data_IF_599882365768
#
_entry.id   IF_599882365768
#
_cell.length_a   1.000
_cell.length_b   1.000
_cell.length_c   1.000
_cell.angle_alpha   90.00
_cell.angle_beta   90.00
_cell.angle_gamma   90.00
#
_symmetry.space_group_name_H-M   'P 1'
#
loop_
_entity.id
_entity.type
_entity.pdbx_description
1 polymer ?
#
# COMPACT_ATOMS: atom_id res chain seq x y z
N UNK A 1 -37.97 0.29 -23.98
CA UNK A 1 -38.82 0.63 -22.61
C UNK A 1 -39.34 2.11 -22.89
N UNK A 2 -39.17 2.79 -23.59
CA UNK A 2 -39.73 4.27 -23.81
C UNK A 2 -40.57 3.89 -25.46
N UNK A 3 -40.75 2.91 -26.12
CA UNK A 3 -41.63 3.11 -27.11
C UNK A 3 -42.61 2.07 -26.99
N UNK A 4 -43.33 2.18 -25.82
CA UNK A 4 -44.41 1.09 -25.38
C UNK A 4 -45.63 1.99 -24.89
N UNK A 5 -46.10 2.40 -25.41
CA UNK A 5 -47.39 3.65 -25.33
C UNK A 5 -48.42 3.23 -23.68
N UNK A 6 -48.66 2.22 -23.44
CA UNK A 6 -49.25 1.44 -22.24
C UNK A 6 -48.45 2.25 -21.48
N UNK A 7 -49.26 3.36 -20.49
CA UNK A 7 -48.59 3.45 -18.88
C UNK A 7 -48.66 2.69 -17.83
N UNK A 8 -49.26 2.04 -17.74
CA UNK A 8 -49.66 0.32 -16.95
C UNK A 8 -48.51 -0.76 -16.94
N UNK A 9 -48.51 -0.82 -18.43
CA UNK A 9 -47.25 -2.17 -18.81
C UNK A 9 -45.66 -1.29 -18.34
N UNK A 10 -45.49 -0.14 -18.74
CA UNK A 10 -44.63 0.38 -18.41
C UNK A 10 -44.05 0.80 -17.21
N UNK A 11 -45.08 0.86 -16.27
CA UNK A 11 -45.11 0.76 -15.12
C UNK A 11 -44.69 -0.38 -13.98
N UNK A 12 -45.02 -1.84 -14.70
CA UNK A 12 -44.88 -3.09 -14.18
C UNK A 12 -43.42 -3.17 -14.55
N UNK A 13 -43.34 -2.89 -15.88
CA UNK A 13 -42.13 -3.55 -16.43
C UNK A 13 -40.91 -3.06 -15.52
N UNK A 14 -40.98 -1.62 -15.19
CA UNK A 14 -40.14 -1.01 -14.87
C UNK A 14 -40.01 -1.69 -13.03
N UNK A 15 -41.07 -1.69 -12.52
CA UNK A 15 -41.45 -2.24 -11.07
C UNK A 15 -40.22 -3.76 -10.92
N UNK A 16 -40.84 -4.38 -11.56
CA UNK A 16 -39.48 -5.80 -11.81
C UNK A 16 -38.17 -5.33 -12.03
N UNK A 17 -37.92 -4.87 -12.68
CA UNK A 17 -36.52 -3.99 -13.30
C UNK A 17 -35.95 -3.99 -11.60
N UNK A 18 -36.63 -2.90 -10.83
CA UNK A 18 -36.69 -2.25 -9.67
C UNK A 18 -36.19 -3.34 -8.57
N UNK A 19 -37.11 -3.85 -8.62
CA UNK A 19 -37.07 -5.61 -7.73
C UNK A 19 -36.19 -6.21 -7.91
N UNK A 20 -35.53 -7.02 -9.39
CA UNK A 20 -34.26 -7.33 -9.21
C UNK A 20 -33.34 -6.57 -9.35
N UNK A 21 -33.16 -5.35 -9.15
CA UNK A 21 -31.70 -4.22 -8.77
C UNK A 21 -31.67 -4.31 -7.29
N UNK A 22 -32.80 -4.31 -6.55
CA UNK A 22 -33.31 -4.76 -5.20
C UNK A 22 -33.03 -6.12 -4.57
N UNK A 23 -33.01 -7.11 -5.14
CA UNK A 23 -32.30 -8.59 -5.56
C UNK A 23 -30.71 -8.47 -5.37
N UNK A 24 -30.67 -8.09 -6.34
CA UNK A 24 -29.28 -7.77 -6.62
C UNK A 24 -27.82 -7.23 -5.68
N UNK A 25 -29.03 -6.00 -5.15
CA UNK A 25 -28.47 -5.45 -3.88
C UNK A 25 -28.11 -6.32 -2.34
N UNK A 26 -29.24 -6.94 -2.63
CA UNK A 26 -29.37 -7.64 -1.27
C UNK A 26 -28.43 -8.71 -1.35
N UNK A 27 -27.82 -9.43 -2.50
CA UNK A 27 -27.11 -10.34 -2.81
C UNK A 27 -25.86 -9.87 -2.73
N UNK A 28 -25.51 -9.00 -3.38
CA UNK A 28 -24.18 -8.08 -2.96
C UNK A 28 -23.76 -7.77 -1.54
N UNK A 29 -24.54 -7.53 -0.84
CA UNK A 29 -24.54 -7.08 0.46
C UNK A 29 -23.91 -8.06 1.28
N UNK A 30 -24.47 -9.91 1.21
CA UNK A 30 -24.70 -10.64 1.81
C UNK A 30 -23.06 -10.98 1.19
N UNK A 31 -22.36 -11.25 0.24
CA UNK A 31 -21.63 -11.28 -0.14
C UNK A 31 -20.36 -10.54 0.06
N UNK A 32 -20.47 -9.01 0.18
CA UNK A 32 -19.58 -8.33 0.13
C UNK A 32 -19.17 -8.55 2.26
N UNK A 33 -20.07 -8.82 2.72
CA UNK A 33 -19.66 -8.74 4.01
C UNK A 33 -19.38 -10.29 4.76
N UNK A 34 -19.49 -11.56 3.72
CA UNK A 34 -18.76 -12.10 4.24
C UNK A 34 -17.55 -12.68 3.25
N UNK A 35 -17.64 -12.20 2.20
CA UNK A 35 -15.71 -11.84 1.69
C UNK A 35 -15.05 -11.06 2.78
N UNK A 36 -15.78 -9.78 3.34
CA UNK A 36 -15.02 -8.85 4.06
C UNK A 36 -14.77 -9.65 5.42
N UNK A 37 -15.68 -10.18 5.75
CA UNK A 37 -15.03 -11.26 7.32
C UNK A 37 -14.76 -12.13 7.23
N UNK A 38 -14.03 -13.50 5.79
CA UNK A 38 -13.86 -14.69 5.65
C UNK A 38 -11.82 -13.94 5.74
N UNK A 39 -11.73 -12.87 4.84
CA UNK A 39 -10.04 -12.59 4.33
C UNK A 39 -10.06 -11.32 5.79
N UNK A 40 -10.46 -10.95 6.51
CA UNK A 40 -10.66 -10.28 7.67
C UNK A 40 -10.05 -11.37 8.63
N UNK A 41 -10.74 -12.08 9.07
CA UNK A 41 -10.13 -13.18 10.02
C UNK A 41 -9.20 -14.03 9.55
N UNK A 42 -8.66 -14.55 8.07
CA UNK A 42 -7.44 -14.56 7.67
C UNK A 42 -6.39 -14.26 7.68
N UNK A 43 -6.37 -12.74 7.48
CA UNK A 43 -5.82 -11.70 7.46
C UNK A 43 -4.87 -12.11 9.51
N UNK A 44 -5.99 -11.33 10.28
CA UNK A 44 -5.44 -11.65 11.38
C UNK A 44 -4.89 -12.82 12.41
N UNK A 45 -5.74 -13.86 11.52
CA UNK A 45 -5.17 -15.14 12.13
C UNK A 45 -3.76 -15.64 11.41
N UNK A 46 -3.40 -15.04 10.00
CA UNK A 46 -2.03 -14.81 9.82
C UNK A 46 -1.14 -13.97 10.37
N UNK A 47 -1.55 -12.91 11.23
CA UNK A 47 -0.19 -11.72 11.68
C UNK A 47 -0.16 -12.14 13.03
N UNK A 48 -1.39 -12.92 13.81
CA UNK A 48 -1.34 -13.06 15.14
C UNK A 48 0.12 -14.85 14.77
N UNK A 49 -0.26 -15.54 13.72
CA UNK A 49 0.82 -16.78 14.19
C UNK A 49 2.38 -16.08 13.61
N UNK A 50 2.30 -15.15 12.97
CA UNK A 50 3.75 -15.26 12.06
C UNK A 50 4.58 -13.91 13.47
N UNK A 51 3.51 -13.32 14.25
CA UNK A 51 4.07 -12.18 15.54
C UNK A 51 4.23 -13.20 16.22
N UNK A 52 3.68 -14.71 16.79
CA UNK A 52 4.25 -15.97 17.65
C UNK A 52 5.28 -16.58 17.22
N UNK A 53 5.66 -16.56 15.78
CA UNK A 53 6.46 -17.53 15.04
C UNK A 53 7.81 -16.59 14.92
N UNK A 54 7.78 -15.32 14.92
CA UNK A 54 8.88 -14.30 14.90
C UNK A 54 9.86 -14.36 16.34
N UNK A 55 8.44 -14.17 17.26
CA UNK A 55 9.16 -13.70 18.81
C UNK A 55 9.60 -15.24 19.21
N UNK A 56 8.86 -16.26 19.17
CA UNK A 56 9.67 -17.39 19.27
C UNK A 56 10.94 -17.26 18.58
N UNK A 57 11.35 -17.14 17.54
CA UNK A 57 12.78 -17.01 16.52
C UNK A 57 13.81 -16.39 17.45
N UNK A 58 13.15 -15.21 17.39
CA UNK A 58 13.91 -14.20 18.15
C UNK A 58 14.49 -14.12 19.46
N UNK A 59 13.47 -15.02 20.74
CA UNK A 59 13.85 -15.41 21.90
C UNK A 59 15.10 -16.54 21.75
N UNK A 60 15.81 -17.43 20.54
CA UNK A 60 16.42 -18.76 19.90
C UNK A 60 17.68 -17.87 19.43
N UNK A 61 17.53 -16.49 18.94
CA UNK A 61 19.01 -15.88 19.14
C UNK A 61 20.16 -15.99 19.81
N UNK A 62 21.56 -16.38 19.43
CA UNK A 62 22.65 -15.99 20.01
C UNK A 62 22.80 -14.36 20.70
N UNK A 63 23.41 -14.37 21.65
CA UNK A 63 23.75 -12.81 22.25
C UNK A 63 24.37 -12.30 21.17
N UNK A 64 25.23 -12.58 20.60
CA UNK A 64 25.70 -11.60 19.43
C UNK A 64 25.29 -10.94 18.30
N UNK A 65 23.91 -11.34 18.32
CA UNK A 65 23.10 -11.52 17.50
C UNK A 65 22.75 -9.84 18.11
N UNK A 66 21.96 -10.03 18.94
CA UNK A 66 21.51 -8.58 19.32
C UNK A 66 22.21 -7.58 19.93
N UNK A 67 23.87 -7.86 19.65
CA UNK A 67 24.80 -7.14 19.29
C UNK A 67 24.90 -6.06 18.39
N UNK A 68 24.31 -6.86 17.60
CA UNK A 68 23.94 -5.80 15.77
C UNK A 68 23.31 -4.47 15.87
N UNK A 69 23.69 -3.41 15.33
CA UNK A 69 22.55 -2.31 15.94
C UNK A 69 21.03 -2.57 15.58
N UNK A 70 21.24 -3.65 14.12
CA UNK A 70 19.88 -3.43 13.39
C UNK A 70 19.14 -4.30 14.39
N UNK A 71 19.28 -5.19 15.11
CA UNK A 71 18.80 -6.28 16.01
C UNK A 71 18.45 -5.89 17.60
N UNK A 72 18.75 -4.10 17.85
CA UNK A 72 18.33 -3.78 19.45
C UNK A 72 16.82 -4.25 19.66
N UNK A 73 16.59 -4.59 21.20
CA UNK A 73 15.39 -4.59 21.30
C UNK A 73 14.30 -3.75 21.38
N UNK A 74 14.80 -2.27 21.11
CA UNK A 74 13.48 -1.38 20.05
C UNK A 74 13.26 -1.49 18.91
N UNK A 75 13.98 -1.69 18.21
CA UNK A 75 14.20 -2.13 16.51
C UNK A 75 13.20 -3.15 16.33
N UNK A 76 13.38 -4.39 17.13
CA UNK A 76 12.72 -5.82 17.24
C UNK A 76 11.47 -5.63 17.71
N UNK A 77 11.30 -4.84 19.00
CA UNK A 77 10.22 -4.27 19.18
C UNK A 77 8.85 -3.49 18.04
N UNK A 78 9.47 -2.42 17.20
CA UNK A 78 9.30 -1.72 16.49
C UNK A 78 8.62 -2.66 15.42
N UNK A 79 9.34 -3.66 14.75
CA UNK A 79 9.42 -4.98 13.63
C UNK A 79 7.96 -5.81 14.50
N UNK A 80 7.90 -6.18 15.26
CA UNK A 80 6.61 -6.98 16.19
C UNK A 80 4.99 -5.93 15.74
N UNK A 81 5.76 -4.63 16.01
CA UNK A 81 4.33 -3.65 16.38
C UNK A 81 3.85 -3.02 15.14
N UNK A 82 5.31 -2.39 14.26
CA UNK A 82 4.31 -1.57 12.67
C UNK A 82 4.92 -2.56 11.99
N UNK A 83 5.80 -3.62 11.40
CA UNK A 83 6.36 -4.50 10.57
C UNK A 83 5.31 -5.75 10.17
N UNK A 84 4.96 -6.52 11.11
CA UNK A 84 4.13 -7.15 11.30
C UNK A 84 2.76 -7.34 10.63
N UNK A 85 1.92 -5.89 11.34
CA UNK A 85 0.76 -5.63 10.37
C UNK A 85 0.63 -5.10 9.07
N UNK A 86 1.42 -4.78 8.69
CA UNK A 86 1.89 -4.44 7.27
C UNK A 86 1.90 -5.33 6.56
N UNK A 87 1.81 -6.90 7.13
CA UNK A 87 1.29 -7.85 6.08
C UNK A 87 0.35 -8.05 5.56
N UNK A 88 -0.94 -7.42 6.65
CA UNK A 88 -2.25 -7.72 6.19
C UNK A 88 -2.63 -6.61 4.82
N UNK A 89 -1.68 -5.63 4.57
CA UNK A 89 -1.99 -5.31 3.01
C UNK A 89 -2.06 -6.22 2.25
N UNK A 90 -1.12 -7.12 2.03
CA UNK A 90 -0.83 -8.34 1.24
C UNK A 90 -1.97 -9.51 1.28
N UNK A 91 -2.04 -9.95 2.26
CA UNK A 91 -3.35 -11.12 2.72
C UNK A 91 -4.14 -11.22 3.27
N UNK A 92 -4.64 -9.85 4.17
CA UNK A 92 -6.18 -10.04 4.66
C UNK A 92 -7.33 -9.45 3.34
N UNK A 93 -8.00 -8.36 4.33
CA UNK A 93 -8.72 -7.93 3.30
C UNK A 93 -8.40 -6.86 1.88
N UNK A 94 -7.74 -5.98 2.40
CA UNK A 94 -6.48 -5.79 1.07
C UNK A 94 -6.55 -6.10 -0.39
N UNK A 95 -6.10 -7.72 -0.17
CA UNK A 95 -5.86 -8.85 -1.01
C UNK A 95 -7.52 -8.88 -1.66
N UNK A 96 -8.37 -9.29 -0.79
CA UNK A 96 -9.76 -9.43 -1.73
C UNK A 96 -10.11 -7.91 -2.63
N UNK A 97 -9.96 -7.08 -2.05
CA UNK A 97 -10.16 -5.88 -2.88
C UNK A 97 -9.40 -5.33 -3.95
N UNK A 98 -8.28 -6.23 -3.99
CA UNK A 98 -7.58 -6.53 -5.10
C UNK A 98 -8.38 -7.48 -6.27
N UNK A 99 -8.17 -8.50 -5.97
CA UNK A 99 -8.76 -9.64 -6.50
C UNK A 99 -10.34 -9.00 -7.19
N UNK A 100 -10.96 -8.23 -6.32
CA UNK A 100 -12.06 -8.34 -6.68
C UNK A 100 -11.91 -6.70 -8.03
N UNK A 101 -11.37 -5.81 -7.86
CA UNK A 101 -10.74 -4.26 -8.62
C UNK A 101 -10.26 -5.34 -10.05
N UNK A 102 -9.07 -6.43 -9.60
CA UNK A 102 -8.62 -6.92 -11.01
C UNK A 102 -10.03 -8.15 -11.75
N UNK A 103 -10.58 -9.06 -11.00
CA UNK A 103 -12.03 -9.54 -11.72
C UNK A 103 -13.02 -8.42 -12.76
N UNK A 104 -13.30 -7.31 -11.61
CA UNK A 104 -14.33 -5.91 -12.25
C UNK A 104 -13.55 -5.60 -13.65
N UNK A 105 -12.19 -4.81 -13.38
CA UNK A 105 -11.96 -4.74 -14.65
C UNK A 105 -12.03 -5.83 -15.59
N UNK A 106 -11.19 -6.90 -15.78
CA UNK A 106 -11.09 -8.02 -16.77
C UNK A 106 -12.48 -8.29 -17.70
N UNK A 107 -13.39 -8.25 -16.26
CA UNK A 107 -15.16 -8.77 -16.88
C UNK A 107 -15.80 -7.35 -17.55
N UNK A 108 -15.45 -6.06 -17.17
CA UNK A 108 -15.71 -4.66 -17.74
C UNK A 108 -15.64 -4.78 -19.10
N UNK A 109 -13.80 -5.46 -19.55
CA UNK A 109 -13.17 -5.08 -20.40
C UNK A 109 -13.71 -6.35 -21.54
N UNK A 110 -14.08 -7.24 -20.76
CA UNK A 110 -14.64 -8.34 -21.78
C UNK A 110 -16.17 -7.87 -22.23
N UNK A 111 -17.11 -7.35 -21.13
CA UNK A 111 -18.19 -6.41 -21.25
C UNK A 111 -18.31 -5.25 -22.77
N UNK A 112 -17.34 -4.61 -22.31
CA UNK A 112 -17.18 -3.16 -23.49
C UNK A 112 -16.60 -3.95 -24.76
N UNK A 113 -15.87 -4.71 -24.99
CA UNK A 113 -15.38 -5.04 -26.42
C UNK A 113 -16.34 -5.91 -26.98
N UNK A 114 -17.45 -6.62 -25.94
CA UNK A 114 -18.27 -7.68 -26.66
C UNK A 114 -19.52 -7.12 -27.17
N UNK A 115 -20.01 -5.70 -26.44
CA UNK A 115 -20.94 -4.86 -27.11
C UNK A 115 -20.58 -3.99 -28.69
N UNK A 116 -19.42 -3.26 -28.20
CA UNK A 116 -18.50 -2.37 -29.62
C UNK A 116 -17.12 -2.13 -28.72
N UNK A 117 -16.32 -3.17 -29.97
CA UNK A 117 -15.05 -2.98 -29.62
C UNK A 117 -14.42 -1.46 -30.21
N UNK A 118 -15.17 -0.86 -31.36
CA UNK A 118 -15.22 0.30 -31.58
C UNK A 118 -15.10 1.47 -30.59
N UNK A 119 -15.99 1.65 -29.94
CA UNK A 119 -15.75 2.38 -28.82
C UNK A 119 -15.18 2.12 -28.07
N UNK A 120 -15.01 0.52 -27.45
CA UNK A 120 -14.09 0.20 -26.53
C UNK A 120 -12.55 0.32 -26.61
N UNK A 121 -12.17 0.34 -28.06
CA UNK A 121 -10.48 0.72 -28.48
C UNK A 121 -10.48 2.79 -28.62
N UNK A 122 -11.91 3.11 -28.46
CA UNK A 122 -11.54 4.88 -28.87
C UNK A 122 -11.70 4.79 -26.87
N UNK A 123 -11.96 4.55 -26.35
CA UNK A 123 -12.06 4.77 -24.90
C UNK A 123 -10.41 3.89 -24.42
N UNK A 124 -9.98 2.93 -24.70
CA UNK A 124 -8.67 2.93 -24.31
C UNK A 124 -7.81 3.49 -24.90
N UNK A 125 -7.47 4.18 -26.29
CA UNK A 125 -7.14 5.38 -26.46
C UNK A 125 -6.78 6.36 -25.39
N UNK A 126 -7.32 6.51 -24.70
CA UNK A 126 -7.11 7.89 -23.77
C UNK A 126 -6.41 7.29 -22.36
N UNK A 127 -6.60 5.89 -22.08
CA UNK A 127 -6.12 5.73 -21.05
C UNK A 127 -4.77 5.99 -20.67
N UNK A 128 -4.06 5.46 -21.57
CA UNK A 128 -2.16 5.84 -21.61
C UNK A 128 -1.96 7.68 -21.29
N UNK A 129 -2.45 8.45 -21.99
CA UNK A 129 -2.54 9.77 -21.71
C UNK A 129 -3.63 9.65 -20.49
N UNK A 130 -4.34 9.36 -19.54
CA UNK A 130 -4.88 9.50 -18.18
C UNK A 130 -3.50 8.79 -17.04
N UNK A 131 -3.27 7.83 -17.56
CA UNK A 131 -2.20 7.70 -16.73
C UNK A 131 -0.92 8.43 -16.53
N UNK A 132 -0.60 8.61 -17.33
CA UNK A 132 0.46 9.72 -18.00
C UNK A 132 0.37 10.74 -16.56
N UNK A 133 -0.99 11.66 -16.85
CA UNK A 133 -1.07 12.41 -16.31
C UNK A 133 -0.77 12.49 -14.64
N UNK A 134 -1.88 11.47 -14.11
CA UNK A 134 -2.01 10.58 -12.64
C UNK A 134 -0.23 10.22 -12.51
N UNK A 135 0.07 10.01 -13.15
CA UNK A 135 1.66 9.65 -12.26
C UNK A 135 2.77 10.87 -12.17
N UNK A 136 2.46 12.22 -13.30
CA UNK A 136 3.05 13.45 -13.37
C UNK A 136 2.34 14.19 -11.90
N UNK A 137 1.14 13.93 -11.61
CA UNK A 137 0.15 14.48 -10.75
C UNK A 137 0.97 14.08 -8.82
N UNK A 138 1.00 12.61 -9.04
CA UNK A 138 1.36 11.92 -7.84
C UNK A 138 3.03 12.33 -7.67
N UNK A 139 3.93 12.43 -8.51
CA UNK A 139 5.38 12.94 -8.85
C UNK A 139 5.82 14.29 -8.23
N UNK A 140 4.79 15.13 -8.44
CA UNK A 140 4.63 16.92 -8.05
C UNK A 140 4.75 16.91 -6.67
N UNK A 141 3.79 16.23 -5.96
CA UNK A 141 3.00 16.30 -4.75
C UNK A 141 4.39 15.41 -3.73
N UNK A 142 4.55 14.50 -4.00
CA UNK A 142 5.98 13.60 -2.88
C UNK A 142 7.04 13.93 -3.03
N UNK A 143 7.83 14.28 -3.40
CA UNK A 143 9.03 14.16 -3.30
C UNK A 143 9.77 15.04 -2.79
N UNK A 144 9.87 16.22 -3.25
CA UNK A 144 10.08 17.66 -2.09
C UNK A 144 9.54 17.95 -0.65
N UNK A 145 8.59 17.46 -0.82
CA UNK A 145 7.32 17.78 0.48
C UNK A 145 8.17 16.91 1.07
N UNK A 146 7.99 15.38 1.04
CA UNK A 146 8.77 14.03 2.12
C UNK A 146 10.12 14.21 2.47
N UNK A 147 11.24 15.35 1.44
CA UNK A 147 12.38 15.22 1.86
C UNK A 147 12.56 16.14 3.02
N UNK A 148 12.04 17.29 2.99
CA UNK A 148 12.13 18.27 3.78
C UNK A 148 11.31 17.88 5.28
N UNK A 149 10.32 16.90 4.80
CA UNK A 149 9.86 16.61 6.06
C UNK A 149 10.44 15.87 6.82
N UNK A 150 11.17 14.83 6.17
CA UNK A 150 12.73 13.68 7.07
C UNK A 150 13.43 14.65 7.70
N UNK A 151 14.10 15.49 6.77
CA UNK A 151 14.93 16.48 7.62
C UNK A 151 14.43 17.50 8.68
N UNK A 152 13.39 17.86 8.76
CA UNK A 152 12.59 18.10 9.92
C UNK A 152 12.14 17.34 11.19
N UNK A 153 11.74 16.13 10.47
CA UNK A 153 11.50 14.75 11.85
C UNK A 153 13.04 14.65 12.55
N UNK A 154 14.27 14.30 11.12
CA UNK A 154 15.36 14.29 11.78
C UNK A 154 16.10 15.10 12.84
N UNK A 155 15.58 16.59 12.96
CA UNK A 155 16.55 17.96 13.13
C UNK A 155 15.68 17.59 14.27
N UNK A 156 14.34 17.63 14.45
CA UNK A 156 13.04 17.82 15.96
C UNK A 156 13.65 16.59 17.06
N UNK A 157 14.08 15.16 16.05
CA UNK A 157 14.77 14.09 17.22
C UNK A 157 15.71 14.42 17.56
N UNK A 158 16.94 15.21 17.18
CA UNK A 158 17.86 15.87 17.79
C UNK A 158 17.98 16.29 18.85
N UNK A 159 17.33 17.70 18.35
CA UNK A 159 16.45 18.90 19.68
C UNK A 159 15.82 17.91 21.01
N UNK A 160 14.90 17.06 20.64
CA UNK A 160 14.54 16.52 21.68
C UNK A 160 15.13 15.44 22.17
N UNK A 161 15.76 14.67 21.67
CA UNK A 161 16.94 13.94 22.79
C UNK A 161 18.25 14.32 23.65
N UNK A 162 17.99 15.66 22.46
CA UNK A 162 19.17 16.58 23.79
C UNK A 162 18.66 17.73 24.59
N UNK A 163 17.50 17.60 24.85
CA UNK A 163 16.62 19.17 25.37
C UNK A 163 17.62 19.41 26.31
N UNK A 164 17.55 18.35 27.62
CA UNK A 164 18.21 19.38 28.62
C UNK A 164 19.79 20.50 28.17
N UNK A 165 20.45 19.85 27.35
CA UNK A 165 21.55 20.59 26.87
C UNK A 165 21.15 21.71 25.88
N UNK A 166 20.02 21.82 25.11
CA UNK A 166 19.54 23.09 24.60
C UNK A 166 19.15 23.95 25.18
N UNK A 167 18.53 23.34 26.21
CA UNK A 167 18.38 24.56 27.75
C UNK A 167 19.11 24.94 28.23
N UNK A 168 19.95 24.22 28.72
CA UNK A 168 21.40 24.20 29.64
C UNK A 168 22.23 25.79 28.42
N UNK A 169 22.47 25.37 27.46
CA UNK A 169 23.00 26.39 26.42
C UNK A 169 22.05 27.58 26.19
N UNK A 170 20.70 27.72 26.55
CA UNK A 170 19.57 28.80 25.68
C UNK A 170 19.71 29.07 24.47
N UNK A 171 19.98 27.60 23.71
CA UNK A 171 19.92 27.53 22.08
C UNK A 171 18.43 27.24 21.38
N UNK A 172 17.19 27.76 22.46
CA UNK A 172 15.98 27.02 21.65
C UNK A 172 16.08 28.06 20.73
N UNK A 173 16.32 29.74 20.20
CA UNK A 173 16.02 30.28 19.09
C UNK A 173 16.67 29.92 17.69
N UNK A 174 18.06 28.96 18.08
CA UNK A 174 18.46 28.52 17.22
C UNK A 174 18.05 27.38 16.17
N UNK A 175 17.53 26.87 17.66
CA UNK A 175 17.18 25.56 16.83
C UNK A 175 16.10 25.75 16.10
N UNK A 176 14.85 26.58 16.52
CA UNK A 176 13.63 27.29 15.98
C UNK A 176 14.02 27.83 14.36
N UNK A 177 14.83 28.18 14.37
CA UNK A 177 15.23 29.11 13.04
C UNK A 177 15.95 27.95 11.98
N UNK A 178 16.65 26.97 12.70
CA UNK A 178 17.60 26.05 11.61
C UNK A 178 16.24 25.36 11.40
N UNK A 179 15.00 24.89 12.19
CA UNK A 179 14.27 23.94 12.02
C UNK A 179 13.12 25.01 10.83
N UNK A 180 12.76 26.48 10.68
CA UNK A 180 12.19 26.87 10.20
C UNK A 180 12.65 27.03 8.61
N UNK A 181 14.48 27.15 8.27
CA UNK A 181 14.62 27.00 7.61
C UNK A 181 15.05 25.71 6.37
N UNK A 182 15.30 24.83 7.44
CA UNK A 182 15.63 23.55 7.01
C UNK A 182 14.14 22.59 6.76
N UNK A 183 13.26 22.54 7.79
CA UNK A 183 12.48 22.19 7.52
C UNK A 183 11.12 22.54 6.77
N UNK A 184 10.47 23.89 6.52
CA UNK A 184 9.60 24.25 5.78
C UNK A 184 9.94 24.82 4.77
N UNK A 185 9.09 24.57 3.60
CA UNK A 185 9.33 24.90 2.22
C UNK A 185 9.02 26.37 2.51
N UNK A 186 9.99 27.06 1.78
CA UNK A 186 9.75 28.66 1.50
C UNK A 186 8.20 28.80 0.81
N UNK A 187 7.73 30.11 1.20
CA UNK A 187 6.50 30.82 0.61
C UNK A 187 6.29 30.46 -1.22
N UNK A 188 7.30 30.58 -1.40
CA UNK A 188 7.46 30.53 -3.00
C UNK A 188 7.66 28.95 -3.46
N UNK A 189 8.36 28.14 -2.83
CA UNK A 189 8.43 27.03 -3.25
C UNK A 189 6.50 26.20 -2.85
N UNK A 190 6.22 26.57 -1.95
CA UNK A 190 4.76 26.04 -1.43
C UNK A 190 3.94 26.71 -2.60
N UNK A 191 3.63 27.90 -3.26
CA UNK A 191 2.95 28.22 -3.93
C UNK A 191 3.20 27.66 -5.69
N UNK A 192 4.25 27.95 -5.78
CA UNK A 192 5.02 27.06 -7.12
C UNK A 192 4.27 25.12 -7.07
N UNK A 193 4.33 24.68 -5.83
CA UNK A 193 4.16 23.39 -5.46
C UNK A 193 2.56 22.88 -5.42
N UNK A 194 1.78 23.95 -5.24
CA UNK A 194 0.36 24.20 -5.03
C UNK A 194 0.41 24.68 -6.49
N UNK A 195 0.97 25.43 -7.28
CA UNK A 195 0.46 25.85 -8.88
C UNK A 195 0.79 24.88 -9.79
N UNK A 196 1.86 24.27 -9.27
CA UNK A 196 1.51 22.92 -10.33
C UNK A 196 0.94 21.53 -10.00
N UNK A 197 0.83 21.19 -9.09
CA UNK A 197 -0.40 20.42 -8.21
C UNK A 197 -1.69 20.97 -8.81
N UNK A 198 -2.25 21.88 -9.08
CA UNK A 198 -3.47 22.78 -9.47
C UNK A 198 -3.29 22.45 -10.93
N UNK A 199 -2.52 22.92 -11.57
CA UNK A 199 -2.35 22.52 -12.89
C UNK A 199 -2.55 21.45 -13.65
N UNK A 200 -1.73 20.35 -12.90
CA UNK A 200 -1.77 18.99 -13.44
C UNK A 200 -3.29 18.44 -12.58
N UNK A 201 -3.56 18.45 -11.82
CA UNK A 201 -5.19 17.81 -11.46
C UNK A 201 -6.23 18.37 -12.18
N UNK A 202 -6.18 19.38 -13.10
CA UNK A 202 -6.68 20.14 -13.73
C UNK A 202 -6.70 20.02 -15.13
N UNK A 203 -5.36 19.06 -15.35
CA UNK A 203 -5.54 18.71 -16.39
C UNK A 203 -6.30 17.44 -16.56
N UNK A 204 -6.18 16.16 -15.56
CA UNK A 204 -6.36 15.12 -15.58
C UNK A 204 -8.03 15.14 -15.35
N UNK A 205 -8.44 16.30 -14.37
CA UNK A 205 -9.93 15.90 -14.64
C UNK A 205 -11.03 16.52 -15.97
N UNK A 206 -9.96 17.04 -16.58
CA UNK A 206 -10.25 18.03 -17.77
C UNK A 206 -9.94 17.26 -19.27
N UNK A 207 -9.01 15.92 -18.48
CA UNK A 207 -8.97 14.53 -19.99
C UNK A 207 -10.13 14.05 -19.65
N UNK A 208 -10.68 13.55 -18.56
CA UNK A 208 -11.92 12.79 -18.21
C UNK A 208 -12.98 13.76 -18.87
N UNK A 209 -13.47 14.66 -19.03
CA UNK A 209 -14.52 15.29 -19.59
C UNK A 209 -14.33 15.32 -21.58
N UNK A 210 -12.90 15.25 -22.24
CA UNK A 210 -12.57 15.27 -23.33
C UNK A 210 -12.69 13.89 -23.55
N UNK A 211 -12.73 12.40 -22.59
CA UNK A 211 -12.69 11.20 -22.97
C UNK A 211 -14.17 11.48 -23.28
N UNK A 212 -15.10 11.86 -22.55
CA UNK A 212 -16.46 11.88 -22.25
C UNK A 212 -17.09 12.11 -24.10
N UNK A 213 -16.32 13.43 -24.10
CA UNK A 213 -17.12 14.15 -25.79
C UNK A 213 -16.39 13.39 -26.99
N UNK A 214 -15.55 13.06 -26.97
CA UNK A 214 -14.59 11.84 -27.58
C UNK A 214 -15.38 10.61 -27.98
N UNK A 215 -15.67 9.73 -27.20
CA UNK A 215 -16.79 8.70 -27.67
C UNK A 215 -17.78 9.13 -27.69
N UNK A 216 -18.71 10.20 -27.28
CA UNK A 216 -20.11 10.25 -27.61
C UNK A 216 -19.87 10.89 -29.49
N UNK A 217 -18.81 11.55 -29.51
CA UNK A 217 -18.62 12.08 -30.83
C UNK A 217 -18.94 11.04 -31.63
N UNK A 218 -17.26 10.25 -31.37
CA UNK A 218 -17.38 8.78 -32.55
C UNK A 218 -18.54 8.01 -32.47
N UNK A 219 -18.72 7.75 -31.28
CA UNK A 219 -20.63 7.43 -31.41
C UNK A 219 -21.42 7.64 -31.83
N UNK A 220 -22.07 9.02 -31.76
CA UNK A 220 -22.79 9.46 -32.85
C UNK A 220 -22.32 9.20 -34.30
N UNK A 221 -21.37 9.26 -34.88
CA UNK A 221 -20.93 8.58 -36.07
C UNK A 221 -20.99 7.58 -36.03
N UNK A 222 -20.93 6.86 -35.49
CA UNK A 222 -21.48 5.28 -35.37
C UNK A 222 -22.78 4.72 -35.69
N UNK A 223 -23.24 5.31 -34.80
CA UNK A 223 -24.97 5.37 -34.45
C UNK A 223 -25.49 5.98 -35.90
N UNK A 224 -25.18 7.08 -36.10
CA UNK A 224 -25.71 7.43 -37.88
C UNK A 224 -25.39 6.45 -39.15
N UNK A 225 -24.37 5.84 -39.25
CA UNK A 225 -23.94 5.05 -39.86
C UNK A 225 -24.64 3.11 -39.73
N UNK A 226 -25.21 3.70 -38.66
CA UNK A 226 -26.54 2.49 -38.15
C UNK A 226 -25.59 1.07 -37.96
N UNK A 227 -23.91 1.26 -37.18
CA UNK A 227 -22.76 0.35 -36.82
C UNK A 227 -22.91 -0.09 -35.77
N UNK A 228 -23.59 0.81 -34.58
CA UNK A 228 -23.82 0.77 -33.31
C UNK A 228 -25.16 1.38 -33.00
N UNK A 229 -25.80 0.58 -32.13
CA UNK A 229 -27.04 1.47 -30.93
C UNK A 229 -26.54 2.03 -30.09
N UNK A 230 -27.54 3.05 -29.49
CA UNK A 230 -27.31 4.21 -28.78
C UNK A 230 -27.45 3.68 -27.23
N UNK A 231 -27.96 2.25 -26.90
CA UNK A 231 -27.67 1.31 -26.03
C UNK A 231 -25.93 0.63 -25.97
N UNK A 232 -26.22 -0.14 -26.94
CA UNK A 232 -24.59 -0.75 -27.26
C UNK A 232 -23.32 0.76 -26.83
N UNK A 233 -23.40 1.57 -27.62
CA UNK A 233 -22.75 2.80 -26.89
C UNK A 233 -22.65 3.27 -25.43
N UNK A 234 -23.94 3.18 -25.01
CA UNK A 234 -23.90 3.40 -23.44
C UNK A 234 -23.10 2.30 -22.60
N UNK A 235 -23.53 1.24 -22.86
CA UNK A 235 -22.88 -0.08 -22.08
C UNK A 235 -21.77 0.21 -22.47
N UNK A 236 -21.21 0.09 -23.66
CA UNK A 236 -19.70 -0.02 -23.80
C UNK A 236 -18.74 0.83 -22.87
N UNK A 237 -19.18 1.82 -22.91
CA UNK A 237 -18.82 3.15 -22.38
C UNK A 237 -18.60 2.98 -20.84
N UNK A 238 -19.52 2.77 -20.50
CA UNK A 238 -19.94 2.75 -19.03
C UNK A 238 -18.84 1.92 -18.45
N UNK A 239 -19.39 0.73 -18.64
CA UNK A 239 -18.60 -0.13 -18.66
C UNK A 239 -16.81 0.19 -18.13
N UNK A 240 -15.98 0.56 -19.42
CA UNK A 240 -14.97 1.53 -19.30
C UNK A 240 -14.89 2.45 -18.40
N UNK A 241 -15.42 2.96 -18.17
CA UNK A 241 -15.49 4.33 -17.23
C UNK A 241 -15.34 3.75 -15.77
N UNK A 242 -16.08 2.75 -15.33
CA UNK A 242 -16.00 2.54 -14.05
C UNK A 242 -14.71 1.19 -13.99
N UNK A 243 -14.07 0.91 -15.03
CA UNK A 243 -12.88 -0.06 -14.74
C UNK A 243 -11.90 1.20 -14.70
N UNK A 244 -11.78 2.28 -15.33
CA UNK A 244 -10.52 3.02 -15.19
C UNK A 244 -11.03 3.74 -13.69
N UNK A 245 -12.17 3.97 -12.95
CA UNK A 245 -12.00 4.42 -11.64
C UNK A 245 -11.49 3.26 -11.02
N UNK A 246 -11.66 1.82 -10.86
CA UNK A 246 -11.40 0.93 -10.26
C UNK A 246 -10.13 0.43 -10.70
N UNK A 247 -9.40 0.77 -11.94
CA UNK A 247 -7.70 0.94 -12.31
C UNK A 247 -6.88 1.73 -11.50
N UNK A 248 -7.90 3.39 -11.36
CA UNK A 248 -7.50 4.35 -10.49
C UNK A 248 -6.91 3.97 -8.67
N UNK A 249 -7.76 3.29 -8.48
CA UNK A 249 -8.16 2.65 -6.83
C UNK A 249 -7.15 1.50 -6.89
N UNK A 250 -6.53 0.95 -7.79
CA UNK A 250 -6.02 -0.46 -7.77
C UNK A 250 -4.52 -0.05 -7.50
N UNK A 251 -4.20 1.06 -8.59
CA UNK A 251 -2.65 1.89 -8.23
C UNK A 251 -2.55 2.09 -7.24
N UNK A 252 -3.77 2.37 -6.21
CA UNK A 252 -3.15 3.50 -4.92
C UNK A 252 -2.59 2.15 -3.99
N UNK A 253 -3.00 1.28 -4.23
CA UNK A 253 -2.16 0.03 -3.42
C UNK A 253 -0.84 -0.63 -3.22
N UNK A 254 -0.43 -0.02 -4.95
CA UNK A 254 1.26 -0.45 -5.41
C UNK A 254 1.83 0.36 -3.91
N UNK A 255 1.99 1.17 -3.72
CA UNK A 255 2.98 1.68 -2.57
C UNK A 255 3.11 0.83 -1.06
N UNK A 256 1.60 0.51 -0.98
CA UNK A 256 1.60 0.00 0.16
C UNK A 256 2.02 -1.66 -0.10
N UNK A 257 1.71 -2.56 -1.10
CA UNK A 257 2.26 -3.75 -1.21
C UNK A 257 3.58 -3.53 -1.24
N UNK A 258 4.23 -2.81 -2.16
CA UNK A 258 6.12 -2.77 -1.77
C UNK A 258 6.20 -2.86 -0.43
N UNK A 259 5.83 -1.90 0.06
CA UNK A 259 6.09 -1.73 1.79
C UNK A 259 5.77 -3.27 2.46
N UNK A 260 5.09 -3.79 2.15
CA UNK A 260 4.39 -4.71 2.73
C UNK A 260 5.50 -6.13 2.46
N UNK A 261 6.13 -5.95 0.92
CA UNK A 261 6.98 -7.17 0.50
C UNK A 261 8.13 -6.71 1.35
N UNK A 262 8.63 -5.68 1.09
CA UNK A 262 10.22 -5.41 2.17
C UNK A 262 10.15 -5.50 3.71
N UNK A 263 8.70 -5.46 4.01
CA UNK A 263 8.57 -6.05 5.72
C UNK A 263 8.20 -7.75 5.56
N UNK A 264 7.85 -8.22 5.04
CA UNK A 264 7.70 -9.84 4.73
C UNK A 264 9.02 -10.06 4.45
N UNK A 265 10.05 -10.06 4.10
CA UNK A 265 11.49 -10.53 3.55
C UNK A 265 12.15 -9.74 4.61
N UNK A 266 12.15 -8.81 5.17
CA UNK A 266 12.78 -8.92 6.60
C UNK A 266 12.49 -9.46 7.75
N UNK A 267 11.35 -10.07 8.17
CA UNK A 267 10.47 -10.80 8.91
C UNK A 267 10.93 -12.44 8.62
N UNK A 268 10.86 -12.86 7.46
CA UNK A 268 11.13 -14.10 7.36
C UNK A 268 12.75 -14.32 7.34
N UNK A 269 13.52 -12.93 6.60
CA UNK A 269 14.94 -13.49 6.97
C UNK A 269 15.24 -14.26 8.31
N UNK A 270 14.56 -13.00 9.58
CA UNK A 270 14.85 -13.36 10.85
C UNK A 270 14.32 -15.37 11.22
N UNK A 271 13.16 -15.11 10.94
CA UNK A 271 12.32 -16.61 10.69
C UNK A 271 12.97 -17.42 10.45
N UNK A 272 13.56 -17.43 9.29
CA UNK A 272 14.75 -18.75 8.08
C UNK A 272 16.15 -18.45 9.15
N UNK A 273 16.49 -17.75 9.59
CA UNK A 273 17.59 -17.41 10.09
C UNK A 273 18.09 -18.84 11.30
N UNK A 274 18.64 -19.72 11.12
CA UNK A 274 19.33 -20.66 12.33
C UNK A 274 20.29 -19.75 12.96
N UNK A 275 20.23 -19.94 14.38
CA UNK A 275 21.63 -19.51 15.12
C UNK A 275 22.53 -20.43 15.21
N UNK A 276 24.09 -19.45 15.36
CA UNK A 276 24.98 -20.54 15.41
C UNK A 276 25.38 -21.67 16.89
N UNK A 277 24.69 -20.98 17.96
CA UNK A 277 24.30 -21.19 19.32
C UNK A 277 22.82 -22.11 18.90
N UNK A 278 23.10 -22.89 18.98
CA UNK A 278 21.48 -23.70 19.28
C UNK A 278 21.40 -23.77 20.94
N UNK A 279 20.04 -23.30 21.22
CA UNK A 279 19.65 -23.13 22.75
C UNK A 279 19.73 -24.56 23.21
N UNK A 280 19.01 -25.56 22.02
CA UNK A 280 18.15 -26.73 22.43
C UNK A 280 19.31 -27.91 22.20
N UNK A 281 20.24 -27.46 21.72
CA UNK A 281 21.25 -28.66 21.08
C UNK A 281 22.40 -28.34 21.84
N UNK A 282 22.87 -29.62 22.39
CA UNK A 282 24.31 -30.27 23.49
C UNK A 282 24.41 -31.10 24.09
N UNK A 283 25.57 -31.61 24.65
CA UNK A 283 26.13 -33.13 25.34
C UNK A 283 25.26 -32.85 26.36
N UNK A 284 24.21 -33.81 26.85
CA UNK A 284 24.05 -33.97 27.99
C UNK A 284 25.09 -35.19 29.12
N UNK A 285 25.87 -34.79 29.52
CA UNK A 285 26.76 -35.48 30.60
C UNK A 285 26.25 -36.60 31.46
N UNK A 286 26.10 -37.63 31.75
CA UNK A 286 25.33 -38.58 32.11
C UNK A 286 26.15 -38.52 33.51
N UNK A 287 27.34 -37.66 33.82
CA UNK A 287 28.03 -37.75 35.20
C UNK A 287 27.90 -36.59 35.46
N UNK A 288 27.60 -36.44 36.93
CA UNK A 288 26.78 -35.19 37.81
C UNK A 288 28.63 -34.24 37.43
N UNK A 289 27.77 -33.24 37.59
CA UNK A 289 29.02 -31.74 37.34
C UNK A 289 29.52 -31.45 38.58
N UNK A 290 31.47 -31.82 38.70
CA UNK A 290 32.31 -31.28 39.95
C UNK A 290 32.50 -30.27 39.94
N UNK A 291 31.85 -29.21 39.55
CA UNK A 291 32.52 -27.82 39.52
C UNK A 291 34.08 -27.34 38.78
N UNK A 292 34.77 -28.20 38.41
CA UNK A 292 36.40 -27.81 38.09
C UNK A 292 35.93 -27.21 36.47
N UNK A 293 36.07 -25.49 36.53
CA UNK A 293 36.09 -24.67 35.50
C UNK A 293 37.39 -24.21 34.91
N UNK A 294 38.12 -24.97 33.95
CA UNK A 294 39.71 -24.07 33.79
C UNK A 294 39.72 -23.51 32.13
N UNK A 295 40.25 -22.75 32.37
CA UNK A 295 40.43 -21.47 31.02
C UNK A 295 42.15 -21.89 30.48
N UNK A 296 41.86 -22.22 29.12
CA UNK A 296 43.08 -22.52 29.08
C UNK A 296 43.59 -21.75 27.22
N UNK A 297 43.96 -20.72 27.88
CA UNK A 297 44.74 -19.38 26.32
C UNK A 297 43.82 -19.34 26.02
N UNK A 298 42.47 -18.74 26.50
CA UNK A 298 41.23 -18.08 25.63
C UNK A 298 41.32 -16.95 25.29
N UNK A 299 40.85 -16.49 23.75
CA UNK A 299 41.19 -15.59 22.98
C UNK A 299 39.69 -15.15 23.02
N UNK A 300 39.48 -14.08 22.32
CA UNK A 300 38.21 -13.33 22.51
C UNK A 300 37.89 -11.86 22.02
N UNK A 301 37.16 -11.68 21.16
CA UNK A 301 36.64 -10.64 20.15
C UNK A 301 35.12 -10.56 19.98
N UNK A 302 34.05 -9.68 20.35
CA UNK A 302 33.38 -9.57 20.24
C UNK A 302 32.95 -9.01 18.50
N UNK A 303 32.04 -9.86 18.19
CA UNK A 303 31.68 -9.97 16.95
C UNK A 303 31.14 -8.55 15.92
N UNK A 304 30.84 -7.68 16.77
CA UNK A 304 30.64 -6.16 16.25
C UNK A 304 31.65 -5.58 16.31
N UNK A 305 32.88 -5.38 17.26
CA UNK A 305 34.37 -5.35 16.99
C UNK A 305 35.65 -6.14 16.93
N UNK A 306 35.38 -6.95 15.66
CA UNK A 306 36.87 -7.75 15.31
C UNK A 306 37.74 -7.34 15.52
N UNK A 307 38.21 -5.96 15.28
CA UNK A 307 39.42 -5.24 15.13
C UNK A 307 40.22 -5.10 16.71
N UNK A 308 39.23 -4.81 18.06
CA UNK A 308 39.75 -5.03 19.02
C UNK A 308 39.69 -6.06 19.53
N UNK A 309 41.05 -6.37 20.35
CA UNK A 309 40.54 -8.26 20.95
C UNK A 309 40.55 -7.26 22.89
N UNK A 310 39.62 -8.18 23.27
CA UNK A 310 39.26 -8.45 25.02
C UNK A 310 40.19 -9.00 25.54
N UNK A 311 40.29 -10.60 25.23
CA UNK A 311 41.13 -11.90 25.89
C UNK A 311 41.84 -11.88 25.23
N UNK A 312 43.17 -12.26 25.20
CA UNK A 312 44.59 -12.26 24.58
C UNK A 312 45.10 -13.86 25.36
#
# INVERSE_FOLDING_TARGET
ILLVDDPQTRFYRTSIICGAFGGLVAIHLICYTLDGYAFGVAGERLTTRCRIMLFETILKQEVGWFDIPENQPGALVGRLAADVPTLQNMTGRRLASILETFVFIVSSLFIAFFFSWQIALVSLAYFPILVIASVFEMQTWSAEVTRKSVKGASLAQEVFSASKTVSALQAEEYFTDNYTSQALLSRSQILKGVARYALMNAIANSLMGFEFSGVFYVGGILIEKGAISMLQLWRSYSAISFASSSLGYAASFVPDAKKASKAAKAIFEIIHRHPHLQPDHGDFPARSFTGNVVFNNVRFRYPTRKQVPVLK
#
